data_IF_911706373786
#
_entry.id   IF_911706373786
#
_cell.length_a   1.000
_cell.length_b   1.000
_cell.length_c   1.000
_cell.angle_alpha   90.00
_cell.angle_beta   90.00
_cell.angle_gamma   90.00
#
_symmetry.space_group_name_H-M   'P 1'
#
loop_
_entity.id
_entity.type
_entity.pdbx_description
1 polymer ?
2 polymer ?
3 water ?
#
# COMPACT_ATOMS: atom_id res chain seq x y z
N UNK A 14 -13.82 5.43 -27.20
CA UNK A 14 -13.86 4.35 -26.21
C UNK A 14 -14.91 4.66 -25.12
N UNK A 15 -16.01 3.88 -25.04
CA UNK A 15 -17.01 4.12 -23.99
C UNK A 15 -16.53 3.69 -22.59
N UNK A 16 -15.42 2.93 -22.52
CA UNK A 16 -14.83 2.42 -21.27
C UNK A 16 -13.88 3.40 -20.55
N UNK A 17 -13.47 4.51 -21.20
CA UNK A 17 -12.48 5.46 -20.64
C UNK A 17 -12.64 5.79 -19.15
N UNK A 18 -13.80 6.34 -18.78
CA UNK A 18 -14.11 6.74 -17.41
C UNK A 18 -14.04 5.55 -16.45
N UNK A 19 -14.72 4.44 -16.79
CA UNK A 19 -14.74 3.25 -15.95
C UNK A 19 -13.34 2.68 -15.74
N UNK A 20 -12.53 2.68 -16.81
CA UNK A 20 -11.19 2.07 -16.78
C UNK A 20 -10.10 2.91 -16.17
N UNK A 21 -10.40 4.18 -15.83
CA UNK A 21 -9.38 5.08 -15.29
C UNK A 21 -8.75 4.50 -14.02
N UNK A 22 -9.55 3.84 -13.16
CA UNK A 22 -8.96 3.32 -11.91
C UNK A 22 -7.98 2.17 -12.12
N UNK A 23 -7.96 1.58 -13.34
CA UNK A 23 -7.02 0.49 -13.64
C UNK A 23 -5.73 0.98 -14.31
N UNK A 24 -5.62 2.29 -14.56
CA UNK A 24 -4.39 2.87 -15.09
C UNK A 24 -3.52 3.16 -13.90
N UNK A 25 -2.87 2.09 -13.39
CA UNK A 25 -2.06 2.13 -12.19
C UNK A 25 -0.89 3.14 -12.23
N UNK A 26 -0.26 3.36 -13.41
CA UNK A 26 0.80 4.34 -13.54
C UNK A 26 0.25 5.73 -13.20
N UNK A 27 -0.97 6.02 -13.67
CA UNK A 27 -1.60 7.31 -13.44
C UNK A 27 -2.15 7.45 -12.01
N UNK A 28 -3.02 6.51 -11.59
CA UNK A 28 -3.74 6.60 -10.33
C UNK A 28 -2.89 6.32 -9.09
N UNK A 29 -1.92 5.41 -9.19
CA UNK A 29 -1.07 5.01 -8.06
C UNK A 29 0.28 5.68 -8.19
N UNK A 30 0.92 5.51 -9.34
CA UNK A 30 2.15 6.20 -9.68
C UNK A 30 3.44 5.83 -8.96
N UNK A 31 3.47 4.67 -8.29
CA UNK A 31 4.67 4.24 -7.57
C UNK A 31 4.66 2.71 -7.51
N UNK A 32 5.66 2.12 -6.86
CA UNK A 32 5.68 0.68 -6.69
C UNK A 32 4.51 0.18 -5.83
N UNK A 33 4.17 -1.09 -5.99
CA UNK A 33 3.07 -1.73 -5.24
C UNK A 33 3.71 -2.73 -4.29
N UNK A 34 4.43 -3.73 -4.84
CA UNK A 34 5.14 -4.71 -3.98
C UNK A 34 6.04 -4.00 -3.01
N UNK A 35 6.90 -3.12 -3.54
CA UNK A 35 7.77 -2.25 -2.75
C UNK A 35 7.53 -0.86 -3.27
N UNK A 36 7.02 0.02 -2.40
CA UNK A 36 6.74 1.41 -2.74
C UNK A 36 7.78 2.29 -2.07
N UNK A 37 8.68 2.85 -2.89
CA UNK A 37 9.72 3.79 -2.43
C UNK A 37 9.85 4.84 -3.53
N UNK A 38 8.72 5.45 -3.88
CA UNK A 38 8.63 6.32 -5.04
C UNK A 38 9.08 7.76 -4.89
N UNK A 39 9.40 8.18 -3.66
CA UNK A 39 9.87 9.54 -3.45
C UNK A 39 11.08 9.54 -2.54
N UNK A 40 11.72 10.69 -2.44
CA UNK A 40 12.85 10.91 -1.54
C UNK A 40 12.49 12.11 -0.68
N UNK A 41 12.89 12.06 0.57
CA UNK A 41 12.66 13.18 1.50
C UNK A 41 13.89 13.36 2.35
N UNK A 42 14.11 14.56 2.84
CA UNK A 42 15.29 14.86 3.63
C UNK A 42 14.94 15.09 5.11
N UNK A 43 15.72 14.46 6.00
CA UNK A 43 15.62 14.67 7.45
C UNK A 43 17.04 15.09 7.86
N UNK A 44 17.16 16.32 8.39
CA UNK A 44 18.40 16.91 8.89
C UNK A 44 19.64 16.70 7.99
N UNK A 45 19.50 17.14 6.73
CA UNK A 45 20.56 17.07 5.72
C UNK A 45 20.78 15.74 5.01
N UNK A 46 20.20 14.62 5.52
CA UNK A 46 20.33 13.27 4.92
C UNK A 46 19.07 12.90 4.12
N UNK A 47 19.26 12.37 2.89
CA UNK A 47 18.15 11.96 1.99
C UNK A 47 17.72 10.53 2.28
N UNK A 48 16.39 10.29 2.32
CA UNK A 48 15.84 8.94 2.56
C UNK A 48 14.80 8.65 1.52
N UNK A 49 14.61 7.38 1.20
CA UNK A 49 13.58 6.94 0.27
C UNK A 49 12.32 6.71 1.07
N UNK A 50 11.16 6.94 0.47
CA UNK A 50 9.94 6.68 1.22
C UNK A 50 8.73 6.35 0.35
N UNK A 51 7.74 5.60 0.89
CA UNK A 51 6.53 5.31 0.11
C UNK A 51 5.77 6.55 -0.36
N UNK A 52 5.24 6.46 -1.59
CA UNK A 52 4.56 7.58 -2.21
C UNK A 52 3.34 7.23 -3.09
N UNK A 53 2.91 5.96 -3.08
CA UNK A 53 1.78 5.52 -3.91
C UNK A 53 0.49 6.24 -3.53
N UNK A 54 -0.30 6.66 -4.55
CA UNK A 54 -1.57 7.37 -4.31
C UNK A 54 -2.77 6.48 -3.93
N UNK A 55 -2.67 5.17 -4.14
CA UNK A 55 -3.76 4.25 -3.78
C UNK A 55 -3.43 3.42 -2.56
N UNK A 56 -4.47 2.97 -1.83
CA UNK A 56 -4.22 2.01 -0.74
C UNK A 56 -3.91 0.63 -1.35
N UNK A 57 -3.06 -0.16 -0.68
CA UNK A 57 -2.75 -1.50 -1.20
C UNK A 57 -3.45 -2.49 -0.24
N UNK A 58 -4.54 -3.13 -0.72
CA UNK A 58 -5.35 -3.99 0.15
C UNK A 58 -4.72 -5.36 0.36
N UNK A 59 -4.49 -5.72 1.61
CA UNK A 59 -3.98 -7.05 1.94
C UNK A 59 -2.48 -7.15 2.07
N UNK A 60 -1.75 -6.04 1.87
CA UNK A 60 -0.31 -6.06 1.99
C UNK A 60 0.18 -6.00 3.42
N UNK A 61 1.08 -6.93 3.73
CA UNK A 61 1.84 -6.90 4.96
C UNK A 61 3.31 -7.21 4.72
N UNK A 62 4.12 -7.18 5.79
CA UNK A 62 5.55 -7.51 5.73
C UNK A 62 5.75 -8.78 6.59
N UNK A 63 6.31 -9.84 5.97
CA UNK A 63 6.65 -11.08 6.68
C UNK A 63 8.10 -10.91 7.13
N UNK A 64 8.36 -11.09 8.44
CA UNK A 64 9.70 -10.95 9.02
C UNK A 64 10.20 -12.34 9.43
N UNK A 65 11.30 -12.82 8.80
CA UNK A 65 11.94 -14.11 9.12
C UNK A 65 10.94 -15.25 9.42
N UNK A 66 9.94 -15.44 8.52
CA UNK A 66 8.85 -16.43 8.59
C UNK A 66 7.61 -15.98 9.42
N UNK A 67 7.78 -14.97 10.30
CA UNK A 67 6.71 -14.47 11.18
C UNK A 67 5.72 -13.53 10.49
N UNK A 68 4.42 -13.76 10.77
CA UNK A 68 3.30 -12.99 10.22
C UNK A 68 2.66 -12.02 11.23
N UNK A 69 2.80 -12.32 12.53
CA UNK A 69 2.23 -11.49 13.61
C UNK A 69 3.26 -10.54 14.24
N UNK A 70 4.39 -10.30 13.55
CA UNK A 70 5.45 -9.48 14.10
C UNK A 70 5.54 -8.04 13.56
N UNK A 71 5.28 -7.80 12.26
CA UNK A 71 5.54 -6.46 11.75
C UNK A 71 4.76 -5.30 12.35
N UNK A 72 3.55 -5.55 12.87
CA UNK A 72 2.78 -4.46 13.50
C UNK A 72 3.18 -4.25 14.97
N UNK A 73 4.09 -5.11 15.51
CA UNK A 73 4.60 -4.88 16.86
C UNK A 73 5.47 -3.62 16.84
N UNK A 74 5.56 -2.85 17.95
CA UNK A 74 6.45 -1.68 17.96
C UNK A 74 7.91 -2.05 17.64
N UNK A 75 8.64 -1.09 17.08
CA UNK A 75 10.07 -1.21 16.73
C UNK A 75 10.88 -1.34 18.05
N UNK A 76 12.10 -1.92 17.96
CA UNK A 76 13.03 -2.10 19.09
C UNK A 76 13.34 -0.75 19.73
N UNK A 77 13.22 -0.67 21.07
CA UNK A 77 13.45 0.56 21.83
C UNK A 77 14.77 0.59 22.60
N UNK A 78 15.59 1.59 22.30
CA UNK A 78 16.88 1.85 22.94
C UNK A 78 17.89 0.73 22.83
N UNK A 79 18.11 0.03 23.96
CA UNK A 79 19.07 -1.09 24.04
C UNK A 79 18.40 -2.43 23.77
N UNK A 80 17.80 -2.51 22.58
CA UNK A 80 17.08 -3.67 22.05
C UNK A 80 17.57 -3.90 20.63
N UNK A 81 17.67 -5.16 20.21
CA UNK A 81 18.09 -5.54 18.86
C UNK A 81 16.89 -5.43 17.92
N UNK A 82 17.11 -5.00 16.66
CA UNK A 82 16.06 -4.84 15.65
C UNK A 82 15.14 -6.05 15.49
N UNK A 83 15.72 -7.27 15.52
CA UNK A 83 15.00 -8.53 15.41
C UNK A 83 14.11 -8.84 16.63
N UNK A 84 14.25 -8.06 17.73
CA UNK A 84 13.44 -8.21 18.93
C UNK A 84 12.10 -7.45 18.86
N UNK A 85 11.93 -6.64 17.80
CA UNK A 85 10.73 -5.86 17.59
C UNK A 85 10.16 -5.95 16.18
N UNK A 86 9.15 -5.13 15.92
CA UNK A 86 8.49 -5.06 14.62
C UNK A 86 8.85 -3.80 13.87
N UNK A 87 7.89 -3.26 13.10
CA UNK A 87 8.11 -2.07 12.26
C UNK A 87 7.35 -0.84 12.74
N UNK A 88 6.40 -1.01 13.67
CA UNK A 88 5.49 0.05 14.07
C UNK A 88 6.08 1.06 15.05
N UNK A 89 5.43 2.22 15.18
CA UNK A 89 5.84 3.25 16.12
C UNK A 89 5.84 2.68 17.54
N UNK A 90 6.90 2.93 18.32
CA UNK A 90 6.89 2.47 19.72
C UNK A 90 5.98 3.37 20.56
N UNK A 91 5.65 3.00 21.83
CA UNK A 91 4.75 3.84 22.64
C UNK A 91 5.20 5.29 22.78
N UNK A 92 4.25 6.22 22.65
CA UNK A 92 4.48 7.65 22.70
C UNK A 92 3.59 8.29 23.75
N UNK A 93 3.91 9.55 24.12
CA UNK A 93 3.16 10.35 25.07
C UNK A 93 2.89 11.74 24.45
N UNK A 94 1.64 12.08 24.06
CA UNK A 94 0.37 11.29 24.12
C UNK A 94 0.44 10.09 23.15
N UNK A 95 -0.24 8.97 23.47
CA UNK A 95 -0.21 7.75 22.65
C UNK A 95 -0.87 7.94 21.28
N UNK A 96 -0.03 8.05 20.22
CA UNK A 96 -0.58 8.29 18.89
C UNK A 96 -0.54 7.10 17.93
N UNK A 97 0.05 5.97 18.37
CA UNK A 97 0.10 4.74 17.58
C UNK A 97 0.27 3.52 18.47
N UNK A 98 -0.56 2.46 18.26
CA UNK A 98 -1.70 2.41 17.33
C UNK A 98 -2.80 3.33 17.84
N UNK A 99 -3.71 3.73 16.96
CA UNK A 99 -4.83 4.59 17.34
C UNK A 99 -6.07 4.11 16.62
N UNK A 100 -7.17 3.91 17.37
CA UNK A 100 -8.40 3.50 16.71
C UNK A 100 -8.96 4.64 15.83
N UNK A 101 -9.89 4.29 14.92
CA UNK A 101 -10.53 5.28 14.07
C UNK A 101 -11.21 6.34 14.93
N UNK A 102 -11.99 5.90 15.96
CA UNK A 102 -12.65 6.86 16.83
C UNK A 102 -11.67 7.73 17.59
N UNK A 103 -10.53 7.15 17.95
CA UNK A 103 -9.42 7.84 18.62
C UNK A 103 -8.84 8.94 17.75
N UNK A 104 -8.63 8.64 16.46
CA UNK A 104 -8.13 9.66 15.51
C UNK A 104 -9.15 10.75 15.28
N UNK A 105 -10.44 10.38 15.09
CA UNK A 105 -11.48 11.39 14.89
C UNK A 105 -11.54 12.33 16.09
N UNK A 106 -11.34 11.79 17.31
CA UNK A 106 -11.37 12.64 18.53
C UNK A 106 -10.12 13.54 18.58
N UNK A 107 -8.94 12.95 18.27
CA UNK A 107 -7.65 13.67 18.30
C UNK A 107 -7.71 14.90 17.36
N UNK A 108 -8.41 14.77 16.20
CA UNK A 108 -8.53 15.82 15.20
C UNK A 108 -9.91 16.53 15.19
N UNK A 109 -10.67 16.44 16.32
CA UNK A 109 -12.04 17.00 16.38
C UNK A 109 -12.13 18.49 16.07
N UNK A 110 -11.04 19.25 16.28
CA UNK A 110 -11.07 20.68 15.97
C UNK A 110 -10.63 21.02 14.55
N UNK A 111 -10.11 20.01 13.82
CA UNK A 111 -9.58 20.25 12.48
C UNK A 111 -10.61 19.75 11.48
N UNK A 112 -11.40 20.67 10.94
CA UNK A 112 -12.49 20.35 10.01
C UNK A 112 -12.02 19.72 8.70
N UNK A 113 -10.74 19.91 8.34
CA UNK A 113 -10.19 19.42 7.07
C UNK A 113 -9.73 17.96 7.19
N UNK A 114 -9.69 17.42 8.43
CA UNK A 114 -9.15 16.10 8.70
C UNK A 114 -10.13 15.16 9.41
N UNK A 115 -10.91 15.70 10.33
CA UNK A 115 -11.75 14.87 11.22
C UNK A 115 -12.79 13.98 10.53
N UNK A 116 -13.25 14.35 9.33
CA UNK A 116 -14.25 13.58 8.60
C UNK A 116 -13.71 12.82 7.40
N UNK A 117 -12.39 12.72 7.27
CA UNK A 117 -11.78 11.94 6.19
C UNK A 117 -12.17 10.48 6.37
N UNK A 118 -12.24 9.72 5.26
CA UNK A 118 -12.51 8.29 5.37
C UNK A 118 -11.35 7.69 6.16
N UNK A 119 -11.56 6.51 6.76
CA UNK A 119 -10.58 5.90 7.65
C UNK A 119 -9.19 5.70 7.06
N UNK A 120 -9.11 5.30 5.75
CA UNK A 120 -7.80 5.11 5.14
C UNK A 120 -7.05 6.41 4.94
N UNK A 121 -7.74 7.44 4.42
CA UNK A 121 -7.08 8.72 4.22
C UNK A 121 -6.68 9.31 5.60
N UNK A 122 -7.58 9.18 6.59
CA UNK A 122 -7.30 9.68 7.93
C UNK A 122 -6.05 9.04 8.51
N UNK A 123 -5.93 7.69 8.35
CA UNK A 123 -4.73 7.00 8.86
C UNK A 123 -3.46 7.51 8.18
N UNK A 124 -3.51 7.74 6.86
CA UNK A 124 -2.38 8.28 6.08
C UNK A 124 -2.02 9.68 6.60
N UNK A 125 -3.05 10.54 6.78
CA UNK A 125 -2.82 11.91 7.27
C UNK A 125 -2.28 11.94 8.70
N UNK A 126 -2.77 11.06 9.55
CA UNK A 126 -2.32 10.92 10.93
C UNK A 126 -0.82 10.51 10.96
N UNK A 127 -0.45 9.45 10.19
CA UNK A 127 0.95 9.06 10.11
C UNK A 127 1.83 10.21 9.53
N UNK A 128 1.29 10.92 8.54
CA UNK A 128 1.99 12.03 7.87
C UNK A 128 2.10 13.29 8.73
N UNK A 129 1.40 13.34 9.86
CA UNK A 129 1.40 14.50 10.75
C UNK A 129 2.67 14.54 11.62
N UNK A 130 3.33 13.38 11.81
CA UNK A 130 4.45 13.18 12.73
C UNK A 130 5.79 13.49 12.10
N UNK A 131 6.27 14.75 12.27
CA UNK A 131 7.56 15.17 11.67
C UNK A 131 8.75 14.73 12.56
N UNK A 132 9.65 13.82 12.06
CA UNK A 132 10.78 13.39 12.87
C UNK A 132 11.92 14.41 12.95
N UNK A 133 11.89 15.44 12.08
CA UNK A 133 12.91 16.48 11.96
C UNK A 133 12.56 17.71 12.78
N UNK A 134 13.61 18.38 13.31
CA UNK A 134 13.48 19.63 14.08
C UNK A 134 13.04 20.78 13.15
N UNK A 135 13.18 20.60 11.82
CA UNK A 135 12.78 21.57 10.79
C UNK A 135 11.34 21.28 10.35
N UNK A 136 10.46 22.29 10.46
CA UNK A 136 9.04 22.21 10.11
C UNK A 136 8.78 21.93 8.62
N UNK A 137 9.75 22.24 7.75
CA UNK A 137 9.62 22.04 6.30
C UNK A 137 10.07 20.69 5.75
N UNK A 138 10.47 19.75 6.64
CA UNK A 138 10.86 18.39 6.24
C UNK A 138 9.64 17.67 5.64
N UNK A 139 9.84 17.03 4.49
CA UNK A 139 8.79 16.32 3.76
C UNK A 139 8.77 14.82 4.11
N UNK A 140 9.52 14.40 5.16
CA UNK A 140 9.50 13.01 5.55
C UNK A 140 8.19 12.67 6.26
N UNK A 141 7.42 11.77 5.63
CA UNK A 141 6.12 11.36 6.15
C UNK A 141 6.04 9.85 6.19
N UNK A 142 5.97 9.32 7.43
CA UNK A 142 5.91 7.89 7.67
C UNK A 142 4.69 7.23 6.98
N UNK A 143 4.85 5.98 6.49
CA UNK A 143 3.68 5.27 5.93
C UNK A 143 2.93 4.64 7.11
N UNK A 144 1.84 3.95 6.81
CA UNK A 144 1.04 3.34 7.87
C UNK A 144 0.33 2.10 7.36
N UNK A 145 -0.17 1.33 8.30
CA UNK A 145 -1.03 0.20 8.03
C UNK A 145 -2.32 0.38 8.82
N UNK A 146 -3.44 0.29 8.13
CA UNK A 146 -4.77 0.34 8.74
C UNK A 146 -5.24 -1.10 8.87
N UNK A 147 -5.65 -1.51 10.07
CA UNK A 147 -6.18 -2.85 10.27
C UNK A 147 -7.72 -2.74 10.34
N UNK A 148 -8.41 -3.24 9.30
CA UNK A 148 -9.89 -3.21 9.21
C UNK A 148 -10.62 -4.06 10.27
N UNK A 149 -9.96 -5.09 10.82
CA UNK A 149 -10.56 -5.97 11.84
C UNK A 149 -10.79 -5.22 13.15
N UNK A 150 -9.75 -4.47 13.58
CA UNK A 150 -9.70 -3.75 14.85
C UNK A 150 -9.97 -2.26 14.69
N UNK A 151 -10.05 -1.74 13.42
CA UNK A 151 -10.22 -0.32 13.07
C UNK A 151 -9.08 0.50 13.73
N UNK A 152 -7.85 0.02 13.59
CA UNK A 152 -6.66 0.65 14.16
C UNK A 152 -5.66 1.07 13.11
N UNK A 153 -5.19 2.32 13.22
CA UNK A 153 -4.15 2.86 12.38
C UNK A 153 -2.82 2.57 13.09
N UNK A 154 -1.89 1.89 12.42
CA UNK A 154 -0.53 1.66 12.91
C UNK A 154 0.44 2.48 12.09
N UNK A 155 1.14 3.44 12.73
CA UNK A 155 2.14 4.24 12.00
C UNK A 155 3.39 3.37 11.93
N UNK A 156 4.01 3.31 10.75
CA UNK A 156 5.21 2.48 10.60
C UNK A 156 6.44 3.34 10.76
N UNK A 157 7.25 3.02 11.79
CA UNK A 157 8.52 3.70 12.08
C UNK A 157 9.55 3.29 11.02
N UNK A 158 9.49 2.03 10.59
CA UNK A 158 10.34 1.45 9.54
C UNK A 158 9.56 1.49 8.21
N UNK A 159 10.06 2.26 7.24
CA UNK A 159 9.44 2.42 5.91
C UNK A 159 9.96 1.39 4.90
N UNK A 160 10.99 0.63 5.28
CA UNK A 160 11.57 -0.40 4.41
C UNK A 160 10.57 -1.51 4.28
N UNK A 161 10.53 -2.18 3.12
CA UNK A 161 9.58 -3.26 2.89
C UNK A 161 10.24 -4.58 2.52
N UNK A 162 11.48 -4.55 2.00
CA UNK A 162 12.17 -5.79 1.64
C UNK A 162 13.66 -5.69 1.97
N UNK A 163 14.19 -6.76 2.53
CA UNK A 163 15.62 -6.95 2.81
C UNK A 163 15.76 -8.47 2.74
N UNK A 164 16.06 -8.94 1.50
CA UNK A 164 16.18 -10.36 1.17
C UNK A 164 17.49 -10.65 0.41
N UNK A 165 17.78 -11.93 0.18
CA UNK A 165 18.98 -12.37 -0.51
C UNK A 165 19.90 -13.18 0.37
N UNK A 166 20.71 -14.11 -0.21
CA UNK A 166 21.61 -14.92 0.63
C UNK A 166 22.88 -14.17 1.04
N UNK A 179 20.99 -9.61 11.44
CA UNK A 179 20.30 -10.21 10.30
C UNK A 179 19.11 -9.35 9.81
N UNK A 180 17.89 -9.57 10.36
CA UNK A 180 16.62 -8.89 10.04
C UNK A 180 16.25 -8.98 8.55
N UNK A 181 15.81 -10.18 8.13
CA UNK A 181 15.38 -10.46 6.76
C UNK A 181 13.84 -10.34 6.71
N UNK A 182 13.33 -9.65 5.70
CA UNK A 182 11.87 -9.47 5.60
C UNK A 182 11.44 -9.24 4.15
N UNK A 183 10.17 -9.51 3.85
CA UNK A 183 9.65 -9.32 2.49
C UNK A 183 8.17 -8.93 2.53
N UNK A 184 7.71 -8.17 1.53
CA UNK A 184 6.27 -7.85 1.47
C UNK A 184 5.50 -9.05 0.94
N UNK A 185 4.23 -9.20 1.36
CA UNK A 185 3.38 -10.28 0.86
C UNK A 185 1.93 -10.00 1.13
N UNK A 186 1.10 -10.73 0.43
CA UNK A 186 -0.34 -10.82 0.68
C UNK A 186 -0.54 -12.23 1.22
N UNK A 187 -0.86 -12.30 2.48
CA UNK A 187 -1.00 -13.55 3.20
C UNK A 187 -2.39 -13.50 3.78
N UNK A 188 -3.00 -14.67 4.04
CA UNK A 188 -4.30 -14.75 4.67
C UNK A 188 -4.30 -13.97 5.98
N UNK A 189 -3.15 -13.95 6.71
CA UNK A 189 -3.11 -13.25 7.99
C UNK A 189 -3.15 -11.72 7.78
N UNK A 190 -2.84 -11.23 6.54
CA UNK A 190 -2.85 -9.80 6.24
C UNK A 190 -4.10 -9.30 5.50
N UNK A 191 -5.07 -10.18 5.28
CA UNK A 191 -6.25 -9.89 4.46
C UNK A 191 -7.03 -8.65 4.85
N UNK A 192 -7.02 -8.28 6.15
CA UNK A 192 -7.72 -7.07 6.62
C UNK A 192 -6.80 -5.84 6.75
N UNK A 193 -5.50 -5.99 6.43
CA UNK A 193 -4.54 -4.88 6.51
C UNK A 193 -4.61 -4.07 5.23
N UNK A 194 -4.32 -2.76 5.33
CA UNK A 194 -4.24 -1.89 4.16
C UNK A 194 -2.96 -1.11 4.33
N UNK A 195 -2.07 -1.20 3.33
CA UNK A 195 -0.78 -0.50 3.39
C UNK A 195 -0.98 0.88 2.78
N UNK A 196 -0.58 1.92 3.54
CA UNK A 196 -0.83 3.30 3.16
C UNK A 196 0.39 4.19 3.11
N UNK A 197 0.69 4.79 1.92
CA UNK A 197 1.79 5.75 1.88
C UNK A 197 1.23 7.10 2.37
N UNK A 198 2.13 8.07 2.52
CA UNK A 198 1.78 9.47 2.85
C UNK A 198 0.90 10.17 1.79
N UNK A 199 0.87 9.64 0.53
CA UNK A 199 0.17 10.28 -0.59
C UNK A 199 -1.20 9.68 -0.89
N UNK A 200 -1.72 8.76 -0.05
CA UNK A 200 -3.04 8.17 -0.36
C UNK A 200 -4.08 9.28 -0.59
N UNK A 201 -4.76 9.20 -1.74
CA UNK A 201 -5.71 10.26 -2.12
C UNK A 201 -7.02 10.17 -1.36
N UNK A 202 -7.61 11.34 -1.05
CA UNK A 202 -8.85 11.32 -0.28
C UNK A 202 -10.08 10.74 -0.99
N UNK A 203 -10.00 10.53 -2.30
CA UNK A 203 -11.12 9.97 -3.06
C UNK A 203 -10.71 8.62 -3.63
N UNK A 204 -9.85 7.86 -2.90
CA UNK A 204 -9.45 6.52 -3.35
C UNK A 204 -10.66 5.58 -3.65
N UNK A 205 -11.77 5.75 -2.93
CA UNK A 205 -12.97 4.93 -3.09
C UNK A 205 -13.47 5.02 -4.52
N UNK A 206 -13.33 6.22 -5.15
CA UNK A 206 -13.78 6.47 -6.52
C UNK A 206 -12.70 6.20 -7.57
N UNK A 207 -11.42 6.49 -7.25
CA UNK A 207 -10.37 6.43 -8.28
C UNK A 207 -9.39 5.25 -8.22
N UNK A 208 -9.42 4.47 -7.14
CA UNK A 208 -8.46 3.36 -6.97
C UNK A 208 -9.19 2.02 -7.01
N UNK A 209 -8.49 0.94 -7.40
CA UNK A 209 -9.12 -0.39 -7.35
C UNK A 209 -9.34 -0.87 -5.92
N UNK A 210 -10.34 -1.70 -5.73
CA UNK A 210 -10.50 -2.39 -4.43
C UNK A 210 -11.05 -3.77 -4.71
N UNK A 211 -12.25 -3.85 -5.28
CA UNK A 211 -12.89 -5.13 -5.52
C UNK A 211 -12.43 -5.80 -6.81
N UNK A 212 -12.38 -7.12 -6.78
CA UNK A 212 -12.14 -7.91 -7.98
C UNK A 212 -13.44 -7.93 -8.80
N UNK A 213 -13.32 -7.95 -10.13
CA UNK A 213 -14.52 -7.86 -10.97
C UNK A 213 -14.94 -9.26 -11.44
N UNK A 214 -16.01 -9.81 -10.86
CA UNK A 214 -16.51 -11.15 -11.23
C UNK A 214 -17.16 -11.11 -12.62
N UNK A 215 -17.01 -12.21 -13.38
CA UNK A 215 -17.59 -12.35 -14.71
C UNK A 215 -17.03 -11.35 -15.71
N UNK A 216 -15.80 -10.91 -15.45
CA UNK A 216 -15.14 -9.93 -16.29
C UNK A 216 -13.68 -10.29 -16.46
N UNK A 217 -13.18 -9.99 -17.65
CA UNK A 217 -11.77 -10.09 -17.91
C UNK A 217 -11.30 -8.81 -18.57
N UNK A 218 -10.12 -8.37 -18.18
CA UNK A 218 -9.54 -7.19 -18.79
C UNK A 218 -9.16 -7.43 -20.23
N UNK A 219 -9.35 -6.41 -21.05
CA UNK A 219 -8.98 -6.42 -22.46
C UNK A 219 -8.42 -5.08 -22.91
N UNK A 220 -8.17 -4.96 -24.23
CA UNK A 220 -7.69 -3.75 -24.89
C UNK A 220 -8.71 -3.34 -25.97
N UNK A 221 -9.15 -2.07 -25.92
CA UNK A 221 -10.13 -1.54 -26.87
C UNK A 221 -9.45 -1.27 -28.22
N UNK A 222 -9.95 -1.92 -29.27
CA UNK A 222 -9.41 -1.82 -30.63
C UNK A 222 -10.58 -1.71 -31.61
N UNK A 223 -10.64 -0.62 -32.39
CA UNK A 223 -11.64 -0.38 -33.43
C UNK A 223 -13.05 -0.87 -33.06
N UNK A 224 -13.61 -0.26 -32.03
CA UNK A 224 -14.96 -0.53 -31.52
C UNK A 224 -15.22 -1.87 -30.88
N UNK A 225 -14.15 -2.62 -30.46
CA UNK A 225 -14.32 -3.93 -29.80
C UNK A 225 -13.30 -4.16 -28.69
N UNK A 226 -13.69 -4.90 -27.65
CA UNK A 226 -12.77 -5.21 -26.58
C UNK A 226 -12.06 -6.51 -26.94
N UNK A 227 -10.78 -6.39 -27.27
CA UNK A 227 -9.94 -7.52 -27.66
C UNK A 227 -9.20 -8.11 -26.45
N UNK A 228 -8.86 -9.40 -26.50
CA UNK A 228 -8.09 -10.01 -25.41
C UNK A 228 -6.73 -9.36 -25.31
N UNK A 229 -6.14 -9.35 -24.11
CA UNK A 229 -4.75 -8.95 -23.96
C UNK A 229 -3.93 -9.90 -24.88
N UNK A 230 -3.14 -9.38 -25.82
CA UNK A 230 -2.49 -10.30 -26.80
C UNK A 230 -1.47 -11.27 -26.23
N UNK A 231 -0.70 -10.86 -25.23
CA UNK A 231 0.29 -11.69 -24.59
C UNK A 231 0.14 -11.65 -23.07
N UNK A 232 -0.03 -12.82 -22.47
CA UNK A 232 -0.13 -12.93 -21.01
C UNK A 232 0.86 -14.01 -20.52
N UNK A 233 1.18 -13.96 -19.23
CA UNK A 233 2.11 -14.87 -18.56
C UNK A 233 1.26 -15.72 -17.63
N UNK A 234 1.11 -16.99 -17.97
CA UNK A 234 0.20 -17.87 -17.23
C UNK A 234 0.86 -18.52 -16.04
N UNK A 235 0.27 -18.28 -14.87
CA UNK A 235 0.69 -18.87 -13.60
C UNK A 235 -0.54 -19.65 -13.13
N UNK A 236 -0.34 -20.84 -12.61
CA UNK A 236 -1.47 -21.62 -12.07
C UNK A 236 -1.84 -21.07 -10.67
N UNK A 237 -3.13 -21.12 -10.35
CA UNK A 237 -3.59 -20.59 -9.07
C UNK A 237 -4.81 -21.36 -8.65
N UNK A 238 -4.81 -21.78 -7.38
CA UNK A 238 -5.86 -22.57 -6.77
C UNK A 238 -7.16 -21.82 -6.63
N UNK A 239 -7.06 -20.51 -6.36
CA UNK A 239 -8.24 -19.68 -6.18
C UNK A 239 -7.88 -18.22 -6.46
N UNK A 240 -8.87 -17.31 -6.35
CA UNK A 240 -8.63 -15.88 -6.59
C UNK A 240 -7.55 -15.32 -5.64
N UNK A 241 -7.59 -15.70 -4.32
CA UNK A 241 -6.55 -15.21 -3.40
C UNK A 241 -5.14 -15.51 -3.93
N UNK A 242 -4.92 -16.76 -4.41
CA UNK A 242 -3.61 -17.13 -4.90
C UNK A 242 -3.22 -16.36 -6.15
N UNK A 243 -4.20 -16.07 -7.00
CA UNK A 243 -3.94 -15.24 -8.19
C UNK A 243 -3.56 -13.82 -7.77
N UNK A 244 -4.34 -13.21 -6.84
CA UNK A 244 -4.06 -11.85 -6.38
C UNK A 244 -2.65 -11.79 -5.74
N UNK A 245 -2.27 -12.84 -4.99
CA UNK A 245 -0.97 -12.92 -4.33
C UNK A 245 0.17 -12.92 -5.40
N UNK A 246 -0.01 -13.71 -6.47
CA UNK A 246 0.97 -13.82 -7.56
C UNK A 246 1.12 -12.50 -8.29
N UNK A 247 -0.03 -11.84 -8.62
CA UNK A 247 0.01 -10.53 -9.30
C UNK A 247 0.80 -9.55 -8.38
N UNK A 248 0.49 -9.55 -7.08
CA UNK A 248 1.20 -8.70 -6.13
C UNK A 248 2.72 -8.97 -6.16
N UNK A 249 3.11 -10.26 -6.13
CA UNK A 249 4.52 -10.66 -6.17
C UNK A 249 5.27 -10.12 -7.40
N UNK A 250 4.60 -10.10 -8.54
CA UNK A 250 5.20 -9.67 -9.82
C UNK A 250 5.01 -8.21 -10.12
N UNK A 251 4.24 -7.51 -9.28
CA UNK A 251 3.86 -6.10 -9.55
C UNK A 251 5.01 -5.07 -9.47
N UNK A 252 4.69 -3.80 -9.82
CA UNK A 252 5.62 -2.68 -9.79
C UNK A 252 6.38 -2.66 -8.49
N UNK A 253 7.73 -2.55 -8.57
CA UNK A 253 8.56 -2.62 -7.38
C UNK A 253 9.69 -1.62 -7.49
N UNK A 254 9.88 -0.85 -6.42
CA UNK A 254 10.88 0.19 -6.36
C UNK A 254 12.13 -0.29 -5.64
N UNK A 255 12.21 -1.60 -5.40
CA UNK A 255 13.31 -2.24 -4.69
C UNK A 255 14.53 -2.29 -5.59
N UNK A 256 15.74 -1.91 -5.09
CA UNK A 256 16.95 -2.00 -5.94
C UNK A 256 17.39 -3.42 -6.26
N UNK A 294 16.55 7.07 -8.28
CA UNK A 294 15.70 7.30 -9.44
C UNK A 294 15.70 6.13 -10.43
N UNK A 295 16.85 5.43 -10.55
CA UNK A 295 16.99 4.26 -11.42
C UNK A 295 16.12 3.08 -10.92
N UNK A 296 15.89 3.01 -9.59
CA UNK A 296 15.11 1.95 -8.94
C UNK A 296 13.60 2.21 -8.97
N UNK A 297 13.18 3.47 -9.20
CA UNK A 297 11.75 3.85 -9.22
C UNK A 297 10.93 3.28 -10.41
N UNK A 298 9.84 2.56 -10.10
CA UNK A 298 8.98 1.99 -11.13
C UNK A 298 8.03 2.99 -11.71
N UNK A 299 7.66 4.01 -10.90
CA UNK A 299 6.60 4.96 -11.23
C UNK A 299 5.27 4.21 -11.54
N UNK A 300 5.13 3.00 -10.96
CA UNK A 300 3.92 2.22 -11.16
C UNK A 300 3.94 1.24 -12.33
N UNK A 301 5.05 1.17 -13.09
CA UNK A 301 5.16 0.25 -14.22
C UNK A 301 5.46 -1.16 -13.72
N UNK A 302 4.69 -2.12 -14.21
CA UNK A 302 4.91 -3.52 -13.89
C UNK A 302 3.75 -4.45 -14.16
N UNK A 303 3.89 -5.70 -13.71
CA UNK A 303 2.88 -6.74 -13.89
C UNK A 303 1.82 -6.53 -12.83
N UNK A 304 0.98 -5.50 -13.05
CA UNK A 304 0.01 -5.10 -12.02
C UNK A 304 -1.37 -5.67 -12.15
N UNK A 305 -1.62 -6.42 -13.21
CA UNK A 305 -2.96 -6.91 -13.50
C UNK A 305 -2.96 -8.41 -13.77
N UNK A 306 -4.09 -9.06 -13.47
CA UNK A 306 -4.28 -10.47 -13.78
C UNK A 306 -5.72 -10.73 -14.13
N UNK A 307 -5.95 -11.66 -15.04
CA UNK A 307 -7.26 -12.19 -15.40
C UNK A 307 -7.26 -13.59 -14.82
N UNK A 308 -8.09 -13.83 -13.79
CA UNK A 308 -8.14 -15.16 -13.21
C UNK A 308 -9.20 -16.02 -13.88
N UNK A 309 -8.76 -17.15 -14.48
CA UNK A 309 -9.76 -18.04 -15.06
C UNK A 309 -10.09 -19.07 -13.95
N UNK A 310 -11.29 -18.96 -13.38
CA UNK A 310 -11.69 -19.82 -12.27
C UNK A 310 -12.00 -21.26 -12.70
N UNK A 311 -12.19 -21.50 -14.02
CA UNK A 311 -12.45 -22.85 -14.53
C UNK A 311 -11.14 -23.61 -14.76
N UNK A 312 -10.15 -22.96 -15.41
CA UNK A 312 -8.87 -23.59 -15.70
C UNK A 312 -7.84 -23.33 -14.58
N UNK A 313 -8.19 -22.49 -13.57
CA UNK A 313 -7.30 -22.22 -12.41
C UNK A 313 -5.98 -21.62 -12.88
N UNK A 314 -6.08 -20.61 -13.76
CA UNK A 314 -4.94 -19.91 -14.37
C UNK A 314 -5.03 -18.43 -14.04
N UNK A 315 -3.90 -17.87 -13.65
CA UNK A 315 -3.74 -16.43 -13.37
C UNK A 315 -2.97 -15.84 -14.60
N UNK A 316 -3.69 -15.15 -15.53
CA UNK A 316 -3.08 -14.62 -16.77
C UNK A 316 -2.59 -13.22 -16.45
N UNK A 317 -1.29 -13.11 -16.17
CA UNK A 317 -0.67 -11.88 -15.64
C UNK A 317 -0.05 -11.07 -16.75
N UNK A 318 -0.27 -9.73 -16.72
CA UNK A 318 0.25 -8.88 -17.80
C UNK A 318 0.68 -7.51 -17.29
N UNK A 319 1.45 -6.78 -18.11
CA UNK A 319 2.07 -5.54 -17.67
C UNK A 319 1.71 -4.28 -18.51
N UNK A 320 0.63 -4.34 -19.25
CA UNK A 320 0.11 -3.19 -19.99
C UNK A 320 -1.24 -2.83 -19.43
N UNK A 321 -1.54 -1.52 -19.35
CA UNK A 321 -2.83 -1.19 -18.75
C UNK A 321 -4.01 -1.66 -19.59
N UNK A 322 -5.04 -2.21 -18.93
CA UNK A 322 -6.25 -2.63 -19.66
C UNK A 322 -7.13 -1.41 -19.97
N UNK A 323 -7.83 -1.45 -21.11
CA UNK A 323 -8.65 -0.31 -21.57
C UNK A 323 -10.11 -0.65 -21.78
N UNK A 324 -10.52 -1.86 -21.43
CA UNK A 324 -11.92 -2.28 -21.48
C UNK A 324 -12.09 -3.58 -20.71
N UNK A 325 -13.35 -4.01 -20.58
CA UNK A 325 -13.68 -5.30 -19.96
C UNK A 325 -14.46 -6.14 -20.95
N UNK A 326 -14.27 -7.45 -20.86
CA UNK A 326 -15.00 -8.46 -21.62
C UNK A 326 -15.85 -9.20 -20.61
N UNK A 327 -17.16 -9.40 -20.90
CA UNK A 327 -18.05 -10.13 -20.01
C UNK A 327 -17.82 -11.62 -20.26
N UNK A 328 -17.16 -12.30 -19.33
CA UNK A 328 -16.83 -13.72 -19.48
C UNK A 328 -17.02 -14.35 -18.12
N UNK A 329 -18.00 -15.26 -18.03
CA UNK A 329 -18.36 -15.94 -16.77
C UNK A 329 -17.26 -16.79 -16.13
N UNK A 330 -16.23 -17.16 -16.92
CA UNK A 330 -15.13 -17.95 -16.38
C UNK A 330 -14.08 -17.09 -15.70
N UNK A 331 -14.19 -15.74 -15.79
CA UNK A 331 -13.12 -14.89 -15.32
C UNK A 331 -13.44 -13.95 -14.18
N UNK A 332 -12.39 -13.58 -13.45
CA UNK A 332 -12.42 -12.55 -12.41
C UNK A 332 -11.20 -11.64 -12.71
N UNK A 333 -11.39 -10.33 -12.81
CA UNK A 333 -10.30 -9.39 -13.10
C UNK A 333 -9.75 -8.82 -11.79
N UNK A 334 -8.42 -9.00 -11.54
CA UNK A 334 -7.76 -8.54 -10.32
C UNK A 334 -6.58 -7.62 -10.62
N UNK A 335 -6.15 -6.87 -9.60
CA UNK A 335 -4.94 -6.05 -9.72
C UNK A 335 -4.12 -6.23 -8.45
N UNK A 336 -2.83 -5.87 -8.52
CA UNK A 336 -1.96 -6.01 -7.35
C UNK A 336 -2.46 -5.14 -6.19
N UNK A 337 -3.22 -4.06 -6.50
CA UNK A 337 -3.76 -3.19 -5.43
C UNK A 337 -5.02 -3.77 -4.76
N UNK A 338 -5.79 -4.51 -5.54
CA UNK A 338 -7.09 -5.04 -5.15
C UNK A 338 -7.07 -5.92 -3.92
N UNK A 339 -8.18 -5.92 -3.21
CA UNK A 339 -8.36 -6.80 -2.06
C UNK A 339 -8.25 -8.28 -2.56
N UNK A 340 -7.66 -9.21 -1.80
CA UNK A 340 -7.48 -10.59 -2.33
C UNK A 340 -8.73 -11.49 -2.34
N UNK A 341 -9.86 -11.01 -1.76
CA UNK A 341 -11.09 -11.80 -1.68
C UNK A 341 -12.31 -11.15 -2.25
N UNK A 342 -12.58 -9.88 -1.88
CA UNK A 342 -13.82 -9.17 -2.24
C UNK A 342 -14.06 -9.13 -3.71
N UNK A 343 -15.29 -9.46 -4.09
CA UNK A 343 -15.73 -9.39 -5.49
C UNK A 343 -16.95 -8.49 -5.63
N UNK A 344 -17.08 -7.91 -6.83
CA UNK A 344 -18.16 -7.06 -7.31
C UNK A 344 -18.70 -7.81 -8.54
N UNK A 345 -20.01 -8.08 -8.57
CA UNK A 345 -20.62 -8.78 -9.69
C UNK A 345 -21.62 -7.89 -10.45
N UNK A 346 -21.18 -6.68 -10.81
CA UNK A 346 -22.02 -5.74 -11.54
C UNK A 346 -21.32 -5.32 -12.82
N UNK A 347 -21.44 -6.16 -13.87
CA UNK A 347 -20.81 -5.86 -15.14
C UNK A 347 -21.42 -4.58 -15.71
N UNK A 348 -20.60 -3.51 -15.91
CA UNK A 348 -21.16 -2.24 -16.39
C UNK A 348 -21.65 -2.23 -17.83
N UNK B 1 20.14 2.80 2.97
CA UNK B 1 19.35 3.90 2.44
C UNK B 1 18.63 3.55 1.14
N UNK B 2 19.19 2.62 0.35
CA UNK B 2 18.59 2.22 -0.93
C UNK B 2 17.34 1.31 -0.77
N UNK B 3 17.17 0.69 0.41
CA UNK B 3 16.01 -0.16 0.70
C UNK B 3 14.93 0.54 1.58
N UNK B 4 15.15 1.80 1.92
CA UNK B 4 14.18 2.54 2.74
C UNK B 4 14.57 2.73 4.19
N UNK B 5 15.87 2.45 4.55
CA UNK B 5 16.39 2.69 5.91
C UNK B 5 16.05 4.14 6.26
N UNK B 6 15.44 4.33 7.43
CA UNK B 6 14.93 5.63 7.84
C UNK B 6 15.70 6.38 8.91
N UNK B 7 15.22 7.61 9.26
CA UNK B 7 15.93 8.40 10.28
C UNK B 7 15.74 7.88 11.71
N UNK B 8 16.71 8.18 12.57
CA UNK B 8 16.62 7.84 13.99
C UNK B 8 15.92 9.02 14.66
N UNK B 9 14.69 8.78 15.17
CA UNK B 9 13.88 9.83 15.78
C UNK B 9 13.35 9.41 17.15
N UNK B 10 13.41 10.34 18.10
CA UNK B 10 12.95 10.14 19.48
C UNK B 10 11.73 11.02 19.78
N UNK B 11 11.67 12.23 19.19
CA UNK B 11 10.55 13.16 19.36
C UNK B 11 10.04 13.64 18.01
N UNK B 12 8.72 13.87 17.92
CA UNK B 12 8.05 14.31 16.71
C UNK B 12 7.27 15.57 16.98
N UNK B 13 7.24 16.47 16.00
CA UNK B 13 6.49 17.72 16.05
C UNK B 13 5.34 17.60 15.03
N UNK B 14 4.09 17.76 15.49
CA UNK B 14 2.94 17.67 14.59
C UNK B 14 2.96 18.79 13.59
N UNK B 15 2.65 18.46 12.34
CA UNK B 15 2.63 19.41 11.24
C UNK B 15 1.35 20.25 11.25
N UNK B 16 0.21 19.64 11.56
CA UNK B 16 -1.07 20.37 11.58
C UNK B 16 -1.28 21.09 12.89
N UNK B 17 -1.86 22.30 12.82
CA UNK B 17 -2.12 23.16 13.98
C UNK B 17 -3.17 22.54 14.93
N UNK B 18 -3.00 22.64 16.26
CA UNK B 18 -1.90 23.31 16.99
C UNK B 18 -0.61 22.47 17.02
N UNK B 19 0.58 23.08 16.79
CA UNK B 19 1.82 22.27 16.86
C UNK B 19 2.09 21.78 18.28
N UNK B 20 2.44 20.50 18.40
CA UNK B 20 2.75 19.88 19.68
C UNK B 20 3.89 18.88 19.53
N UNK B 21 4.60 18.64 20.62
CA UNK B 21 5.74 17.73 20.66
C UNK B 21 5.30 16.39 21.22
N UNK B 22 5.50 15.33 20.44
CA UNK B 22 5.15 13.97 20.85
C UNK B 22 6.45 13.19 20.92
N UNK B 23 6.78 12.68 22.11
CA UNK B 23 8.03 11.95 22.34
C UNK B 23 7.78 10.48 22.66
N UNK B 24 8.77 9.62 22.32
CA UNK B 24 8.72 8.18 22.60
C UNK B 24 8.78 7.90 24.11
N UNK B 25 8.26 6.72 24.53
CA UNK B 25 8.16 6.15 25.90
C UNK B 25 6.80 6.37 26.58
#
# INVERSE_FOLDING_TARGET
EFIEIVERSNYMGNPWTEYMAKYDIEEVHGSGIRVDLGEDAEVAGTQYRLPSGKCPVFGKGIIIENSKTTFLKPVATGNQDLKDGGFAFPPTEPLISPMTLNGMRDFYKNNEYVKNLDELTLCSRHAGNMNPDKDENSNYKYPAVYDDKDKKCHILYIAAQENNGPRYCNKDESKRNSMFCFRPAKDKSFQNYVYLSKNVVDNWEKVCPRKNLENAKFGLWVDGNCEDIPHVNEFSANDLFECNKLVFELSASDQPKQYEQHLTDYEKIKEGFKNKNADMIKSAFLPTGAFKADRYKSHGKGYNWGNYNRKTHKCEIFNVKPTCLINDKSYIATTALSHPIEVENNFPMVPRAAAAASFLEQKLISEEDLNSAVDHHHHHH
KDIGAGPVASCFTTRMSPPQQICLNSVVN
#
